data_IF_021244018443
#
_entry.id   IF_021244018443
#
_cell.length_a   1.000
_cell.length_b   1.000
_cell.length_c   1.000
_cell.angle_alpha   90.00
_cell.angle_beta   90.00
_cell.angle_gamma   90.00
#
_symmetry.space_group_name_H-M   'P 1'
#
loop_
_entity.id
_entity.type
_entity.pdbx_description
1 polymer ?
#
# COMPACT_ATOMS: atom_id res chain seq x y z
N UNK A 1 -8.32 -50.03 -17.46
CA UNK A 1 -10.05 -50.30 -17.65
C UNK A 1 -10.74 -48.60 -17.87
N UNK A 2 -10.97 -48.65 -18.53
CA UNK A 2 -11.55 -47.48 -18.92
C UNK A 2 -13.02 -47.71 -18.29
N UNK A 3 -13.38 -46.75 -17.33
CA UNK A 3 -15.15 -46.58 -17.15
C UNK A 3 -15.53 -45.52 -17.52
N UNK A 4 -16.52 -45.87 -18.90
CA UNK A 4 -16.76 -44.72 -19.43
C UNK A 4 -17.86 -43.85 -18.32
N UNK A 5 -17.45 -42.30 -18.83
CA UNK A 5 -18.28 -41.04 -17.93
C UNK A 5 -19.62 -41.76 -18.48
N UNK A 6 -20.76 -42.20 -18.01
CA UNK A 6 -21.94 -41.75 -18.14
C UNK A 6 -22.54 -40.37 -18.13
N UNK A 7 -22.98 -39.85 -19.48
CA UNK A 7 -23.82 -38.95 -19.57
C UNK A 7 -24.50 -38.66 -18.23
N UNK A 8 -24.48 -37.49 -18.32
CA UNK A 8 -24.92 -36.84 -16.25
C UNK A 8 -25.95 -36.60 -16.61
N UNK A 9 -27.10 -37.04 -16.92
CA UNK A 9 -28.57 -37.58 -17.02
C UNK A 9 -28.39 -38.92 -15.48
N UNK A 10 -29.30 -38.32 -14.54
CA UNK A 10 -30.19 -39.21 -13.89
C UNK A 10 -30.45 -40.51 -13.89
N UNK A 11 -29.81 -41.50 -13.91
CA UNK A 11 -30.61 -42.97 -14.18
C UNK A 11 -31.80 -43.35 -13.88
N UNK A 12 -32.90 -42.28 -12.83
CA UNK A 12 -33.98 -42.75 -12.32
C UNK A 12 -34.95 -41.96 -13.09
N UNK A 13 -34.76 -40.68 -13.30
CA UNK A 13 -35.55 -39.93 -14.21
C UNK A 13 -35.28 -39.20 -15.33
N UNK A 14 -33.92 -39.13 -15.52
CA UNK A 14 -33.45 -38.99 -17.02
C UNK A 14 -33.11 -37.54 -17.37
N UNK A 15 -32.99 -36.37 -15.42
CA UNK A 15 -32.68 -35.17 -15.78
C UNK A 15 -31.68 -35.14 -16.05
N UNK A 16 -30.79 -33.95 -16.18
CA UNK A 16 -29.56 -33.43 -16.28
C UNK A 16 -29.42 -32.62 -15.00
N UNK A 17 -30.85 -31.89 -14.45
CA UNK A 17 -29.77 -30.87 -13.57
C UNK A 17 -29.66 -31.77 -12.09
N UNK A 18 -28.87 -31.07 -11.64
CA UNK A 18 -28.36 -31.75 -10.19
C UNK A 18 -28.59 -30.29 -9.05
N UNK A 19 -28.83 -30.70 -8.26
CA UNK A 19 -28.67 -29.90 -6.71
C UNK A 19 -27.72 -30.08 -5.85
N UNK A 20 -27.23 -29.68 -5.36
CA UNK A 20 -26.17 -29.47 -4.53
C UNK A 20 -27.13 -30.00 -2.91
N UNK A 21 -26.84 -31.46 -2.58
CA UNK A 21 -27.56 -31.99 -1.13
C UNK A 21 -26.52 -31.77 0.06
N UNK A 22 -26.55 -32.12 1.36
CA UNK A 22 -25.49 -32.04 2.35
C UNK A 22 -24.00 -32.87 2.02
N UNK A 23 -24.53 -33.71 1.69
CA UNK A 23 -23.60 -34.89 1.62
C UNK A 23 -22.98 -35.17 0.24
N UNK A 24 -23.85 -34.90 -0.75
CA UNK A 24 -23.97 -35.49 -2.12
C UNK A 24 -24.81 -34.73 -3.13
N UNK A 25 -24.36 -34.90 -4.06
CA UNK A 25 -25.51 -34.22 -5.39
C UNK A 25 -26.84 -35.15 -5.37
N UNK A 26 -27.70 -34.08 -5.43
CA UNK A 26 -28.73 -34.66 -5.89
C UNK A 26 -29.92 -34.63 -7.12
N UNK A 27 -30.75 -35.35 -7.37
CA UNK A 27 -31.21 -35.20 -8.78
C UNK A 27 -32.74 -34.51 -8.28
N UNK A 28 -32.48 -33.12 -8.84
CA UNK A 28 -33.73 -32.08 -9.00
C UNK A 28 -35.02 -32.39 -9.31
N UNK A 29 -35.22 -33.64 -10.20
CA UNK A 29 -36.09 -34.36 -10.48
C UNK A 29 -36.67 -35.40 -9.58
N UNK A 30 -35.96 -36.43 -9.24
CA UNK A 30 -36.39 -37.57 -8.59
C UNK A 30 -35.86 -37.62 -6.76
N UNK A 31 -34.70 -36.78 -6.52
CA UNK A 31 -33.88 -37.14 -5.82
C UNK A 31 -32.89 -38.08 -5.36
N UNK A 32 -32.98 -39.49 -6.39
CA UNK A 32 -31.90 -39.92 -6.54
C UNK A 32 -30.45 -39.22 -5.87
N UNK A 33 -29.48 -39.94 -5.17
CA UNK A 33 -28.33 -39.49 -5.12
C UNK A 33 -27.54 -40.49 -6.59
N UNK A 34 -26.69 -38.68 -6.35
CA UNK A 34 -25.58 -38.63 -7.73
C UNK A 34 -24.13 -39.19 -7.86
N UNK A 35 -23.35 -37.85 -7.08
CA UNK A 35 -22.26 -37.88 -6.93
C UNK A 35 -22.06 -37.71 -5.14
N UNK A 36 -20.72 -38.50 -4.93
CA UNK A 36 -20.45 -37.48 -3.71
C UNK A 36 -19.54 -36.39 -3.76
N UNK A 37 -20.38 -35.35 -2.36
CA UNK A 37 -19.15 -34.01 -2.66
C UNK A 37 -18.04 -34.48 -2.28
N UNK A 38 -17.07 -33.55 -2.61
CA UNK A 38 -15.68 -34.08 -1.99
C UNK A 38 -15.71 -33.47 -0.93
N UNK A 39 -14.88 -34.08 0.34
CA UNK A 39 -14.94 -33.14 1.61
C UNK A 39 -14.23 -31.88 1.39
N UNK A 40 -15.17 -30.61 2.19
CA UNK A 40 -14.39 -30.10 2.11
C UNK A 40 -12.89 -30.11 2.95
N UNK A 41 -11.93 -29.81 2.10
CA UNK A 41 -10.48 -30.07 2.86
C UNK A 41 -10.46 -29.02 4.55
N UNK A 42 -11.27 -28.45 4.83
CA UNK A 42 -11.83 -28.34 5.70
C UNK A 42 -10.51 -27.23 6.25
N UNK A 43 -10.74 -26.32 7.13
CA UNK A 43 -9.82 -24.88 7.68
C UNK A 43 -8.45 -25.34 8.03
N UNK A 44 -7.56 -24.85 6.65
CA UNK A 44 -6.58 -25.22 6.74
C UNK A 44 -5.80 -23.37 7.33
N UNK A 45 -5.75 -23.66 8.94
CA UNK A 45 -4.63 -22.22 9.21
C UNK A 45 -3.57 -21.78 8.33
N UNK A 46 -4.38 -21.73 6.80
CA UNK A 46 -3.40 -21.06 6.06
C UNK A 46 -2.40 -19.97 6.76
N UNK A 47 -0.58 -19.89 6.50
CA UNK A 47 0.06 -18.75 7.19
C UNK A 47 -0.31 -18.06 6.77
N UNK A 48 -0.99 -16.71 8.00
CA UNK A 48 -1.06 -15.74 8.32
C UNK A 48 -0.48 -14.66 7.68
N UNK A 49 0.52 -14.77 6.57
CA UNK A 49 1.16 -13.66 5.76
C UNK A 49 0.22 -14.08 4.24
N UNK A 50 0.23 -13.06 3.88
CA UNK A 50 -0.48 -12.66 2.63
C UNK A 50 0.26 -13.46 1.75
N UNK A 51 -0.19 -13.78 0.20
CA UNK A 51 0.66 -14.77 -0.41
C UNK A 51 1.85 -13.41 -1.21
N UNK A 52 1.17 -12.04 -1.32
CA UNK A 52 2.63 -11.10 -1.76
C UNK A 52 3.46 -11.10 -0.94
N UNK A 53 3.35 -10.79 0.05
CA UNK A 53 4.16 -11.08 1.44
C UNK A 53 5.29 -12.13 1.75
N UNK A 54 4.21 -13.75 1.04
CA UNK A 54 5.41 -14.41 1.40
C UNK A 54 6.63 -14.48 0.70
N UNK A 55 7.75 -15.10 1.42
CA UNK A 55 8.83 -15.25 0.36
C UNK A 55 8.63 -16.43 -0.41
N UNK A 56 8.86 -16.29 -1.80
CA UNK A 56 8.96 -17.06 -2.81
C UNK A 56 9.93 -17.82 -2.26
N UNK A 57 9.73 -18.60 -1.65
CA UNK A 57 10.74 -20.12 -1.21
C UNK A 57 10.47 -21.20 -2.60
N UNK A 58 10.68 -20.37 -3.66
CA UNK A 58 10.93 -20.72 -5.16
C UNK A 58 12.11 -21.54 -5.09
N UNK A 59 13.38 -21.63 -4.21
CA UNK A 59 14.00 -22.93 -3.56
C UNK A 59 13.65 -24.39 -4.18
N UNK A 60 12.53 -24.26 -4.09
CA UNK A 60 11.80 -25.91 -4.41
C UNK A 60 10.77 -25.43 -5.54
N UNK A 61 11.16 -24.76 -6.91
CA UNK A 61 10.59 -25.07 -7.93
C UNK A 61 10.76 -26.58 -8.43
N UNK A 62 11.69 -27.16 -8.44
CA UNK A 62 12.13 -28.40 -8.45
C UNK A 62 11.70 -29.89 -7.64
N UNK A 63 10.94 -29.61 -6.41
CA UNK A 63 10.08 -30.34 -5.71
C UNK A 63 11.12 -30.88 -4.27
N UNK A 64 11.13 -31.93 -3.74
CA UNK A 64 11.92 -32.72 -2.59
C UNK A 64 13.09 -31.96 -2.43
N UNK A 65 13.47 -32.33 -1.19
CA UNK A 65 14.35 -31.28 -0.51
C UNK A 65 15.41 -33.19 -0.33
N UNK A 66 16.49 -32.93 -0.91
CA UNK A 66 17.92 -34.16 -0.22
C UNK A 66 18.44 -33.78 1.38
N UNK A 67 18.02 -34.81 1.93
CA UNK A 67 18.46 -34.20 3.33
C UNK A 67 20.07 -34.90 3.63
N UNK A 68 20.27 -34.14 5.34
CA UNK A 68 21.81 -34.53 5.06
C UNK A 68 22.09 -35.51 5.54
N UNK A 69 23.26 -36.14 5.05
CA UNK A 69 23.55 -37.23 4.78
C UNK A 69 25.35 -37.31 4.70
N UNK A 70 25.57 -38.22 5.86
CA UNK A 70 27.23 -37.97 5.90
C UNK A 70 27.87 -38.77 4.86
N UNK A 71 26.91 -39.38 3.77
CA UNK A 71 27.78 -39.43 2.33
C UNK A 71 28.40 -38.70 1.39
N UNK A 72 29.13 -38.44 1.13
CA UNK A 72 29.92 -37.70 0.12
C UNK A 72 29.78 -37.50 -0.99
N UNK A 73 28.73 -38.74 -1.60
CA UNK A 73 27.90 -38.36 -3.02
C UNK A 73 26.60 -37.79 -2.67
N UNK A 74 25.93 -37.64 -1.65
CA UNK A 74 25.04 -37.29 -1.47
C UNK A 74 24.82 -35.77 -1.01
N UNK A 75 25.76 -35.66 -0.33
CA UNK A 75 26.49 -33.94 0.04
C UNK A 75 26.69 -33.29 -1.58
N UNK A 76 27.35 -33.93 -1.92
CA UNK A 76 27.89 -33.51 -3.38
C UNK A 76 26.45 -33.06 -3.72
N UNK A 77 25.67 -34.18 -4.63
CA UNK A 77 24.35 -33.95 -4.78
C UNK A 77 23.12 -33.13 -4.34
N UNK A 78 23.45 -33.15 -3.06
CA UNK A 78 23.08 -31.76 -1.99
C UNK A 78 23.26 -30.61 -2.75
N UNK A 79 24.87 -30.26 -2.52
CA UNK A 79 24.89 -28.85 -3.23
C UNK A 79 24.92 -28.81 -4.55
N UNK A 80 24.66 -29.80 -5.45
CA UNK A 80 24.50 -29.39 -6.79
C UNK A 80 22.64 -29.13 -7.00
N UNK A 81 22.10 -29.63 -6.40
CA UNK A 81 20.44 -29.49 -6.01
C UNK A 81 20.00 -28.07 -5.32
N UNK A 82 21.33 -27.64 -4.61
CA UNK A 82 20.91 -26.81 -3.88
C UNK A 82 21.64 -25.18 -4.72
N UNK A 83 22.36 -25.58 -5.67
CA UNK A 83 23.03 -24.41 -6.54
C UNK A 83 22.10 -24.19 -7.67
N UNK A 84 21.16 -25.72 -8.36
CA UNK A 84 20.25 -25.49 -9.64
C UNK A 84 19.08 -25.00 -8.97
N UNK A 85 18.81 -25.44 -7.89
CA UNK A 85 17.47 -24.92 -7.49
C UNK A 85 17.54 -23.28 -7.14
N UNK A 86 18.38 -23.16 -6.51
CA UNK A 86 18.53 -21.60 -6.11
C UNK A 86 18.51 -20.91 -7.49
N UNK A 87 17.24 -20.34 -7.22
CA UNK A 87 16.93 -19.12 -8.21
C UNK A 87 17.64 -17.68 -7.22
N UNK A 88 18.49 -17.15 -7.86
CA UNK A 88 18.50 -15.56 -7.36
C UNK A 88 17.98 -14.95 -7.05
N UNK A 89 17.85 -14.50 -5.43
CA UNK A 89 16.41 -13.44 -5.34
C UNK A 89 16.21 -12.17 -6.24
N UNK A 90 14.94 -12.09 -7.21
CA UNK A 90 14.54 -11.15 -7.76
C UNK A 90 14.98 -9.45 -6.73
N UNK A 91 15.55 -8.78 -7.22
CA UNK A 91 15.60 -7.41 -6.41
C UNK A 91 14.22 -7.01 -5.84
N UNK A 92 12.90 -7.20 -6.37
CA UNK A 92 11.44 -7.04 -6.18
C UNK A 92 11.39 -8.02 -4.69
N UNK A 93 11.70 -9.43 -4.39
CA UNK A 93 12.22 -9.64 -3.56
C UNK A 93 13.03 -9.76 -2.57
N UNK A 94 13.89 -8.21 -2.47
CA UNK A 94 14.74 -7.95 -1.41
C UNK A 94 14.15 -6.81 -0.99
N UNK A 95 12.86 -5.90 -1.72
CA UNK A 95 12.39 -4.51 -1.50
C UNK A 95 11.08 -5.46 -0.49
N UNK A 96 10.75 -5.98 -0.83
CA UNK A 96 9.69 -7.22 -0.01
C UNK A 96 10.16 -7.26 1.41
N UNK A 97 10.90 -7.87 1.05
CA UNK A 97 11.83 -8.77 2.30
C UNK A 97 12.13 -7.47 3.46
N UNK A 98 12.82 -6.24 3.17
CA UNK A 98 12.84 -4.98 3.73
C UNK A 98 11.63 -4.88 4.21
N UNK A 99 10.58 -4.27 3.36
CA UNK A 99 9.35 -3.86 3.88
C UNK A 99 8.53 -5.06 5.07
N UNK A 100 8.83 -6.19 4.87
CA UNK A 100 8.48 -7.22 6.24
C UNK A 100 9.32 -6.98 7.26
N UNK A 101 11.02 -6.91 6.97
CA UNK A 101 11.15 -7.05 8.23
C UNK A 101 11.28 -5.97 9.41
N UNK A 102 10.56 -4.22 8.60
CA UNK A 102 10.84 -3.38 9.33
C UNK A 102 9.12 -3.24 9.11
N UNK A 103 8.32 -3.19 8.74
CA UNK A 103 7.42 -2.49 8.91
C UNK A 103 6.37 -4.01 9.61
N UNK A 104 6.58 -5.10 9.51
CA UNK A 104 5.75 -6.16 9.94
C UNK A 104 4.55 -6.98 8.83
N UNK A 105 4.06 -7.97 8.99
CA UNK A 105 2.92 -8.27 8.31
C UNK A 105 1.58 -7.17 8.50
N UNK A 106 1.31 -5.98 7.86
CA UNK A 106 0.17 -5.27 7.64
C UNK A 106 -0.23 -5.07 6.68
N UNK A 107 -1.83 -4.61 6.47
CA UNK A 107 -2.34 -4.41 5.40
C UNK A 107 -1.69 -3.04 4.41
N UNK A 108 -0.68 -2.28 5.00
CA UNK A 108 -0.41 -1.41 4.56
C UNK A 108 1.49 -1.69 3.72
N UNK A 109 1.86 -2.83 4.29
CA UNK A 109 2.76 -3.45 3.58
C UNK A 109 2.40 -4.42 2.59
N UNK A 110 1.26 -5.25 2.70
CA UNK A 110 0.81 -5.70 1.74
C UNK A 110 0.31 -4.88 0.18
N UNK A 111 -0.45 -3.73 0.58
CA UNK A 111 -0.58 -2.97 -0.60
C UNK A 111 0.44 -2.02 -1.29
N UNK A 112 1.82 -2.18 -0.45
CA UNK A 112 3.26 -1.79 -0.83
C UNK A 112 3.84 -2.59 -1.43
N UNK A 113 3.80 -4.24 -1.58
CA UNK A 113 4.41 -5.36 -1.50
C UNK A 113 3.41 -5.22 -3.30
N UNK A 114 2.39 -5.29 -3.12
CA UNK A 114 0.90 -5.28 -4.56
C UNK A 114 1.39 -3.94 -5.69
N UNK A 115 1.90 -2.88 -4.94
CA UNK A 115 2.12 -2.25 -6.03
C UNK A 115 3.47 -1.63 -6.43
N UNK A 116 4.33 -2.57 -5.62
CA UNK A 116 6.03 -2.66 -6.08
C UNK A 116 5.71 -3.89 -7.21
N UNK A 117 4.92 -5.05 -7.44
CA UNK A 117 4.96 -6.04 -8.27
C UNK A 117 4.31 -5.49 -9.32
N UNK A 118 3.23 -4.76 -9.19
CA UNK A 118 2.53 -3.94 -10.44
C UNK A 118 3.72 -3.68 -11.52
N UNK A 119 4.42 -2.09 -10.58
CA UNK A 119 5.55 -1.91 -11.13
C UNK A 119 6.74 -2.37 -11.87
N UNK A 120 7.00 -3.32 -11.33
CA UNK A 120 7.92 -4.44 -11.52
C UNK A 120 7.64 -5.47 -12.71
N UNK A 121 6.56 -5.55 -12.91
CA UNK A 121 5.78 -6.33 -13.91
C UNK A 121 5.92 -5.18 -15.17
N UNK A 122 6.03 -4.12 -15.19
CA UNK A 122 5.55 -3.21 -16.30
C UNK A 122 7.34 -2.95 -16.64
N UNK A 123 8.10 -2.51 -15.85
CA UNK A 123 9.11 -1.84 -15.81
C UNK A 123 9.88 -2.88 -14.69
N UNK A 124 10.81 -3.76 -15.26
CA UNK A 124 11.67 -4.53 -14.11
C UNK A 124 12.67 -3.31 -12.84
N UNK A 125 12.66 -3.09 -11.77
CA UNK A 125 13.24 -1.96 -10.98
C UNK A 125 14.28 -2.44 -10.58
N UNK A 126 14.94 -3.66 -11.25
CA UNK A 126 16.37 -4.31 -10.47
C UNK A 126 17.16 -3.44 -11.88
N UNK A 127 16.63 -3.12 -13.05
CA UNK A 127 17.46 -2.72 -14.09
C UNK A 127 17.66 -1.02 -13.71
N UNK A 128 16.99 -0.30 -12.77
CA UNK A 128 17.58 0.75 -12.64
C UNK A 128 18.27 0.87 -11.69
N UNK A 129 19.42 0.99 -12.08
CA UNK A 129 20.94 0.79 -11.45
C UNK A 129 21.81 2.83 -11.29
N UNK A 130 20.82 3.74 -11.30
CA UNK A 130 21.33 4.46 -11.26
C UNK A 130 21.83 5.11 -9.84
N UNK A 131 23.29 5.31 -9.49
CA UNK A 131 24.02 5.59 -8.35
C UNK A 131 22.94 7.19 -7.62
N UNK A 132 23.04 6.46 -6.18
CA UNK A 132 22.29 7.18 -5.50
C UNK A 132 22.80 8.32 -4.79
N UNK A 133 22.80 9.46 -3.91
CA UNK A 133 23.28 10.50 -3.24
C UNK A 133 23.99 9.78 -1.89
N UNK A 134 23.21 8.86 -1.47
CA UNK A 134 23.27 7.93 -0.17
C UNK A 134 24.51 7.00 -0.45
N UNK A 135 24.74 7.00 -1.52
CA UNK A 135 25.45 5.10 -1.76
C UNK A 135 26.79 5.75 -2.25
N UNK A 136 27.01 6.52 -1.60
CA UNK A 136 28.91 7.48 -2.15
C UNK A 136 29.99 6.65 -1.97
N UNK A 137 29.19 5.72 -0.28
CA UNK A 137 30.85 5.50 0.34
C UNK A 137 30.29 3.86 0.89
N UNK A 138 29.34 3.59 -0.04
CA UNK A 138 28.80 2.08 0.28
C UNK A 138 29.74 0.66 -0.47
N UNK A 139 29.68 0.02 -0.78
CA UNK A 139 30.09 -1.15 -0.98
C UNK A 139 28.30 -1.86 -2.12
N UNK A 140 29.14 -2.46 -3.14
CA UNK A 140 27.91 -2.70 -4.20
C UNK A 140 26.47 -3.71 -3.38
N UNK A 141 26.44 -4.20 -2.01
CA UNK A 141 25.72 -5.21 -1.63
C UNK A 141 25.00 -4.16 -0.65
N UNK A 142 26.00 -3.13 -0.16
CA UNK A 142 24.92 -1.93 0.97
C UNK A 142 24.19 -1.57 -0.27
N UNK A 143 24.94 -1.08 -1.29
CA UNK A 143 24.20 0.19 -2.54
C UNK A 143 22.74 -0.65 -2.80
N UNK A 144 22.90 -1.75 -2.93
CA UNK A 144 22.04 -2.61 -3.30
C UNK A 144 20.39 -2.70 -2.23
N UNK A 145 21.06 -3.10 -0.88
CA UNK A 145 19.94 -2.96 -0.11
C UNK A 145 19.49 -1.22 0.44
N UNK A 146 20.41 -0.70 0.31
CA UNK A 146 19.84 1.06 0.18
C UNK A 146 18.98 1.09 -0.85
N UNK A 147 19.13 0.91 -1.58
CA UNK A 147 18.52 0.72 -3.50
C UNK A 147 16.70 0.02 -2.74
N UNK A 148 17.09 -1.08 -2.66
CA UNK A 148 15.62 -1.75 -1.79
C UNK A 148 14.83 -1.23 -0.67
N UNK A 149 15.49 -0.35 0.41
CA UNK A 149 14.73 0.52 1.00
C UNK A 149 14.08 1.89 0.41
N UNK A 150 14.83 1.96 -0.24
CA UNK A 150 14.55 3.35 -1.39
C UNK A 150 13.16 3.23 -2.02
N UNK A 151 13.03 1.96 -2.51
CA UNK A 151 11.50 1.77 -3.39
C UNK A 151 10.71 1.43 -2.41
N UNK A 152 11.14 0.63 -0.91
CA UNK A 152 10.28 0.54 -0.10
C UNK A 152 9.72 1.55 0.45
N UNK A 153 10.42 2.20 1.04
CA UNK A 153 9.94 3.64 1.03
C UNK A 153 9.11 4.77 0.69
N UNK A 154 9.39 4.42 -0.52
CA UNK A 154 8.88 5.61 -1.85
C UNK A 154 7.17 4.78 -2.18
N UNK A 155 7.40 3.44 -1.96
CA UNK A 155 5.79 2.67 -2.26
C UNK A 155 4.80 2.76 -0.81
N UNK A 156 5.85 2.78 0.33
CA UNK A 156 4.65 3.36 1.59
C UNK A 156 4.88 4.85 1.90
N UNK A 157 4.95 5.22 1.42
CA UNK A 157 5.01 7.53 0.89
C UNK A 157 3.91 7.47 -0.14
N UNK A 158 4.41 6.43 -0.95
CA UNK A 158 2.51 6.92 -1.78
C UNK A 158 1.44 5.73 -1.74
N UNK A 159 1.38 5.55 -0.50
CA UNK A 159 0.36 4.67 0.11
C UNK A 159 -0.35 5.61 1.13
N UNK A 160 0.77 6.25 1.98
CA UNK A 160 0.31 7.29 2.49
C UNK A 160 -0.21 8.53 2.25
N UNK A 161 0.28 8.91 1.06
CA UNK A 161 0.35 9.87 0.39
C UNK A 161 -1.46 9.94 -0.34
N UNK A 162 -2.09 8.99 -0.45
CA UNK A 162 -2.96 8.16 -0.82
C UNK A 162 -4.30 8.58 0.16
N UNK A 163 -3.55 8.48 1.46
CA UNK A 163 -4.53 8.65 2.43
C UNK A 163 -4.35 7.25 3.37
N UNK A 164 -3.80 6.18 3.01
CA UNK A 164 -3.50 4.95 3.88
C UNK A 164 -2.68 5.34 5.02
N UNK A 165 -3.05 5.32 6.18
CA UNK A 165 -2.43 5.71 7.10
C UNK A 165 -1.28 4.84 7.38
N UNK A 166 0.02 5.19 7.41
CA UNK A 166 1.09 3.54 7.74
C UNK A 166 1.99 4.45 8.29
N UNK A 167 3.04 3.88 8.25
CA UNK A 167 4.81 4.77 8.84
C UNK A 167 5.73 5.26 8.55
N UNK A 168 5.38 5.40 7.31
CA UNK A 168 6.27 5.59 5.72
C UNK A 168 7.49 7.06 6.11
N UNK A 169 7.05 7.91 7.18
CA UNK A 169 7.86 8.98 7.61
C UNK A 169 8.64 8.32 8.71
N UNK A 170 8.58 7.58 9.42
CA UNK A 170 9.33 7.21 10.67
C UNK A 170 10.50 5.94 9.70
N UNK A 171 9.95 5.53 8.75
CA UNK A 171 10.29 4.22 8.36
C UNK A 171 11.37 4.45 7.46
N UNK A 172 11.01 5.89 6.87
CA UNK A 172 12.13 6.73 5.41
C UNK A 172 13.38 7.18 6.29
N UNK A 173 12.94 7.76 7.75
CA UNK A 173 14.41 8.68 8.30
C UNK A 173 14.86 7.04 9.10
N UNK A 174 14.08 6.17 9.53
CA UNK A 174 15.09 5.02 10.43
C UNK A 174 16.02 3.84 9.22
N UNK A 175 16.06 4.33 8.16
CA UNK A 175 16.79 3.51 7.54
C UNK A 175 17.85 5.19 6.34
N UNK A 176 17.98 6.00 7.07
CA UNK A 176 18.53 7.07 6.79
C UNK A 176 18.61 7.76 5.46
N UNK A 177 17.14 7.46 4.70
CA UNK A 177 17.58 7.39 3.41
C UNK A 177 17.24 9.47 3.06
N UNK A 178 18.94 9.20 2.26
CA UNK A 178 18.54 10.85 1.39
C UNK A 178 17.16 11.10 0.38
N UNK A 179 16.82 12.69 0.96
CA UNK A 179 15.28 12.71 0.46
C UNK A 179 15.56 12.68 -1.03
N UNK A 180 16.58 13.26 -1.03
CA UNK A 180 16.43 13.70 -3.18
C UNK A 180 16.73 12.37 -3.71
N UNK A 181 16.93 11.24 -3.08
CA UNK A 181 16.76 9.66 -3.29
C UNK A 181 15.60 9.07 -3.23
N UNK A 182 14.90 9.30 -2.07
CA UNK A 182 13.44 8.83 -1.66
C UNK A 182 12.51 9.61 -2.61
N UNK A 183 12.51 10.86 -3.30
CA UNK A 183 11.87 11.76 -4.40
C UNK A 183 11.85 11.31 -5.71
N UNK A 184 13.40 11.04 -6.04
CA UNK A 184 13.43 10.09 -7.12
C UNK A 184 13.04 8.79 -6.98
N UNK A 185 12.85 8.22 -6.05
CA UNK A 185 12.46 6.48 -5.81
C UNK A 185 11.05 6.67 -6.44
N UNK A 186 10.17 7.83 -5.46
CA UNK A 186 8.70 7.88 -5.53
C UNK A 186 8.42 8.67 -7.33
N UNK A 187 9.17 9.32 -7.89
CA UNK A 187 8.96 10.10 -9.33
C UNK A 187 8.72 8.67 -10.09
N UNK A 188 10.38 7.96 -9.90
CA UNK A 188 9.77 6.53 -10.80
C UNK A 188 8.52 5.81 -10.92
N UNK A 189 8.58 5.27 -9.17
CA UNK A 189 7.64 4.35 -8.97
C UNK A 189 6.02 4.82 -9.63
N UNK A 190 5.50 6.50 -9.49
CA UNK A 190 4.92 6.82 -9.98
C UNK A 190 4.66 7.06 -11.51
N UNK A 191 5.75 7.40 -12.52
CA UNK A 191 5.65 7.18 -13.84
C UNK A 191 5.12 6.08 -14.49
N UNK A 192 6.11 4.79 -13.80
CA UNK A 192 5.71 3.12 -13.93
C UNK A 192 4.48 2.96 -13.91
N UNK A 193 3.36 3.69 -13.02
CA UNK A 193 2.38 2.89 -12.48
C UNK A 193 1.42 4.09 -13.26
N UNK A 194 1.90 4.57 -14.35
CA UNK A 194 1.10 5.62 -15.41
C UNK A 194 0.61 4.82 -16.30
N UNK A 195 0.95 3.28 -16.69
CA UNK A 195 1.03 2.80 -18.19
C UNK A 195 -0.01 1.90 -18.19
N UNK A 196 -0.64 1.17 -16.82
CA UNK A 196 -1.54 0.53 -16.54
C UNK A 196 -2.95 1.13 -16.57
N UNK A 197 -4.54 0.03 -16.97
CA UNK A 197 -5.32 0.69 -17.71
C UNK A 197 -6.41 1.24 -16.70
N UNK A 198 -6.69 2.14 -16.74
CA UNK A 198 -7.85 3.10 -16.42
C UNK A 198 -8.63 2.97 -15.76
N UNK A 199 -9.29 1.68 -16.44
CA UNK A 199 -10.39 1.14 -15.72
C UNK A 199 -10.77 0.62 -14.12
N UNK A 200 -9.19 0.37 -13.32
CA UNK A 200 -9.15 -0.14 -12.21
C UNK A 200 -8.88 1.23 -10.69
N UNK A 201 -8.63 1.94 -12.03
CA UNK A 201 -8.15 3.45 -11.61
C UNK A 201 -9.19 4.31 -10.15
N UNK A 202 -8.88 4.26 -9.21
CA UNK A 202 -10.15 5.30 -8.63
C UNK A 202 -9.91 6.41 -9.14
N UNK A 203 -11.17 7.14 -8.77
CA UNK A 203 -11.60 8.40 -10.08
C UNK A 203 -10.64 9.63 -8.88
N UNK A 204 -10.00 10.06 -9.66
CA UNK A 204 -9.39 11.37 -9.05
C UNK A 204 -10.02 12.25 -7.95
N UNK A 205 -11.14 12.69 -7.74
CA UNK A 205 -12.03 13.26 -6.89
C UNK A 205 -12.24 12.17 -5.56
N UNK A 206 -12.18 11.10 -5.74
CA UNK A 206 -12.09 10.10 -4.55
C UNK A 206 -11.08 9.75 -3.65
N UNK A 207 -10.09 9.87 -4.79
CA UNK A 207 -9.25 9.67 -4.34
C UNK A 207 -8.40 11.42 -3.74
N UNK A 208 -8.75 12.22 -4.26
CA UNK A 208 -8.55 13.52 -3.45
C UNK A 208 -8.73 13.94 -2.27
N UNK A 209 -10.04 13.36 -2.24
CA UNK A 209 -11.43 13.31 -0.64
C UNK A 209 -10.88 12.58 0.03
N UNK A 210 -9.98 11.29 -0.10
CA UNK A 210 -9.71 10.43 0.99
C UNK A 210 -8.23 11.33 1.31
N UNK A 211 -7.25 11.80 0.53
CA UNK A 211 -6.00 12.01 1.14
C UNK A 211 -6.20 13.79 1.80
N UNK A 212 -7.38 14.35 1.19
CA UNK A 212 -7.52 15.74 2.13
C UNK A 212 -8.32 15.35 3.87
N UNK A 213 -9.17 13.91 3.69
CA UNK A 213 -10.08 13.01 4.85
C UNK A 213 -8.74 12.73 5.52
N UNK A 214 -7.79 12.29 4.95
CA UNK A 214 -6.47 11.91 6.00
C UNK A 214 -5.35 13.19 6.33
N UNK A 215 -5.54 13.69 5.92
CA UNK A 215 -4.59 15.60 6.34
C UNK A 215 -5.23 15.62 7.45
N UNK A 216 -6.25 16.48 7.18
CA UNK A 216 -7.43 17.04 8.46
C UNK A 216 -7.51 15.70 9.53
N UNK A 217 -7.26 14.76 9.35
CA UNK A 217 -7.44 13.66 10.65
C UNK A 217 -6.18 13.79 11.12
N UNK A 218 -5.35 13.83 10.27
CA UNK A 218 -3.42 14.09 11.06
C UNK A 218 -3.77 15.47 11.31
N UNK A 219 -4.59 16.32 11.39
CA UNK A 219 -4.09 18.05 11.55
C UNK A 219 -4.67 17.96 13.03
N UNK A 220 -5.89 17.23 13.27
CA UNK A 220 -6.71 17.00 14.59
C UNK A 220 -5.96 16.62 15.96
N UNK A 221 -5.31 15.57 15.52
CA UNK A 221 -3.87 14.94 16.46
C UNK A 221 -2.71 16.12 16.83
N UNK A 222 -2.74 16.89 16.22
CA UNK A 222 -1.34 17.75 16.38
C UNK A 222 -2.31 18.75 17.11
N UNK A 223 -3.50 18.85 16.66
CA UNK A 223 -4.23 20.56 17.24
C UNK A 223 -4.99 19.90 18.67
N UNK A 224 -4.94 18.79 18.99
CA UNK A 224 -5.11 18.34 20.39
C UNK A 224 -3.94 18.48 20.94
N UNK A 225 -3.03 18.73 20.40
CA UNK A 225 -1.60 18.73 21.41
C UNK A 225 -1.68 20.22 22.48
N UNK A 226 -2.35 21.02 21.50
CA UNK A 226 -2.52 22.62 21.71
C UNK A 226 -3.99 23.42 22.38
N UNK A 227 -4.86 22.50 22.40
CA UNK A 227 -6.20 23.00 22.23
C UNK A 227 -7.27 21.99 22.89
N UNK A 228 -8.21 22.43 23.31
CA UNK A 228 -9.51 21.69 24.29
C UNK A 228 -10.22 20.87 22.86
N UNK A 229 -10.68 19.66 23.17
CA UNK A 229 -11.45 18.98 22.15
C UNK A 229 -12.76 19.76 21.07
N UNK A 230 -13.22 20.31 22.29
CA UNK A 230 -14.31 21.64 21.56
C UNK A 230 -13.50 22.71 20.68
N UNK A 231 -12.99 23.07 20.92
CA UNK A 231 -11.93 24.10 20.11
C UNK A 231 -11.35 23.30 19.20
N UNK A 232 -11.03 22.26 18.80
CA UNK A 232 -10.32 21.42 17.84
C UNK A 232 -11.46 21.02 17.02
N UNK A 233 -12.61 20.70 17.40
CA UNK A 233 -13.88 20.07 16.67
C UNK A 233 -14.30 21.35 15.72
N UNK A 234 -13.93 22.57 16.47
CA UNK A 234 -14.67 23.66 15.31
C UNK A 234 -13.94 24.03 14.67
N UNK A 235 -12.19 23.80 14.50
CA UNK A 235 -11.38 24.31 13.93
C UNK A 235 -10.96 23.28 12.48
N UNK A 236 -11.69 22.14 12.67
CA UNK A 236 -11.77 20.91 11.64
C UNK A 236 -12.85 21.41 10.30
N UNK A 237 -14.07 21.43 11.61
CA UNK A 237 -15.36 22.00 10.75
C UNK A 237 -15.44 23.05 9.78
N UNK A 238 -14.33 24.18 10.72
CA UNK A 238 -14.49 25.53 9.19
C UNK A 238 -13.47 25.05 8.33
N UNK A 239 -12.68 24.40 8.51
CA UNK A 239 -10.95 24.30 7.88
C UNK A 239 -11.95 23.17 6.79
N UNK A 240 -12.97 22.58 7.05
CA UNK A 240 -13.47 21.30 6.05
C UNK A 240 -14.76 22.15 5.30
N UNK A 241 -15.13 23.34 5.82
CA UNK A 241 -16.23 23.60 5.35
C UNK A 241 -15.29 24.92 4.34
N UNK A 242 -14.25 25.32 4.72
CA UNK A 242 -13.34 26.17 3.69
C UNK A 242 -13.45 25.75 2.60
N UNK A 243 -12.99 24.24 2.64
CA UNK A 243 -12.08 23.29 1.66
C UNK A 243 -13.70 23.24 0.94
N UNK A 244 -14.47 22.77 0.94
CA UNK A 244 -15.40 22.56 0.09
C UNK A 244 -16.02 23.82 -0.41
N UNK A 245 -15.79 25.26 -0.17
CA UNK A 245 -16.24 26.31 -0.26
C UNK A 245 -15.30 26.62 -1.82
N UNK A 246 -14.16 26.29 -1.82
CA UNK A 246 -13.11 26.52 -2.93
C UNK A 246 -13.47 25.21 -3.67
N UNK A 247 -14.53 24.21 -3.36
CA UNK A 247 -14.44 23.45 -4.33
C UNK A 247 -13.61 21.85 -4.27
N UNK A 248 -13.14 21.66 -3.12
CA UNK A 248 -12.76 20.44 -2.84
C UNK A 248 -13.90 19.21 -3.06
N UNK A 249 -13.51 18.06 -2.95
CA UNK A 249 -14.45 16.81 -3.11
C UNK A 249 -14.59 16.19 -1.64
N UNK A 250 -14.74 17.08 -0.59
CA UNK A 250 -14.82 16.52 0.94
C UNK A 250 -16.82 16.77 0.60
N UNK A 251 -17.71 17.25 0.17
CA UNK A 251 -19.20 17.13 0.06
C UNK A 251 -19.47 15.63 -0.18
N UNK A 252 -21.32 16.23 0.18
CA UNK A 252 -21.85 14.17 -0.37
C UNK A 252 -21.59 13.74 -1.68
N UNK A 253 -21.52 14.43 -2.38
CA UNK A 253 -21.72 14.20 -4.43
C UNK A 253 -19.76 13.66 -4.86
N UNK A 254 -19.24 14.23 -3.82
CA UNK A 254 -17.60 14.55 -3.94
C UNK A 254 -17.32 14.87 -5.06
N UNK A 255 -18.02 16.18 -5.87
CA UNK A 255 -17.77 16.74 -6.83
C UNK A 255 -16.37 17.31 -6.68
N UNK A 256 -15.62 17.81 -8.10
CA UNK A 256 -14.02 18.46 -7.55
C UNK A 256 -14.54 19.53 -8.58
N UNK A 257 -14.34 20.63 -8.08
CA UNK A 257 -15.04 22.13 -8.83
C UNK A 257 -13.33 23.01 -8.87
N UNK A 258 -13.59 23.53 -10.00
CA UNK A 258 -12.24 23.94 -9.74
C UNK A 258 -12.10 25.73 -8.94
N UNK A 259 -11.46 25.51 -7.91
CA UNK A 259 -10.97 26.73 -7.34
C UNK A 259 -9.38 26.75 -6.52
N UNK A 260 -9.18 27.75 -5.54
CA UNK A 260 -7.78 27.99 -5.18
C UNK A 260 -7.41 26.71 -4.75
N UNK A 261 -7.51 25.53 -4.48
CA UNK A 261 -6.82 24.38 -4.31
C UNK A 261 -6.86 23.68 -5.42
N UNK A 262 -7.19 23.68 -6.15
CA UNK A 262 -7.00 23.11 -7.60
C UNK A 262 -5.71 22.80 -8.08
N UNK A 263 -5.19 21.49 -8.44
CA UNK A 263 -4.00 21.10 -8.61
C UNK A 263 -2.73 21.67 -7.01
N UNK A 264 -3.21 21.93 -6.13
CA UNK A 264 -2.34 22.16 -5.12
C UNK A 264 -2.38 20.96 -4.29
N UNK A 265 -0.67 20.04 -3.69
CA UNK A 265 -0.91 19.22 -2.81
C UNK A 265 -1.83 19.26 -1.61
N UNK A 266 -2.42 17.96 -1.79
CA UNK A 266 -3.64 17.79 -0.57
C UNK A 266 -3.15 17.99 0.88
N UNK A 267 -1.58 17.89 1.13
CA UNK A 267 -1.44 18.16 2.75
C UNK A 267 -1.04 19.79 2.89
N UNK A 268 -0.58 20.42 2.11
CA UNK A 268 -1.06 21.77 1.72
C UNK A 268 -1.84 22.70 1.84
N UNK A 269 -2.89 21.82 1.12
CA UNK A 269 -4.50 22.37 0.61
C UNK A 269 -4.85 21.94 2.38
N UNK A 270 -4.95 21.30 3.20
CA UNK A 270 -5.53 20.86 4.24
C UNK A 270 -5.09 21.97 5.24
N UNK A 271 -3.65 22.39 5.41
CA UNK A 271 -2.98 22.82 6.20
C UNK A 271 -3.26 24.19 6.06
N UNK A 272 -3.85 24.80 4.90
CA UNK A 272 -3.49 26.25 4.45
C UNK A 272 -5.06 26.55 4.95
N UNK A 273 -5.98 24.84 4.75
CA UNK A 273 -7.30 25.67 5.42
C UNK A 273 -7.46 25.62 7.09
N UNK A 274 -7.12 24.96 7.82
CA UNK A 274 -6.85 25.01 9.35
C UNK A 274 -6.25 25.79 9.29
N UNK A 275 -5.42 26.85 8.76
CA UNK A 275 -4.29 27.77 9.40
C UNK A 275 -5.45 28.90 9.14
N UNK A 276 -5.92 29.18 8.03
CA UNK A 276 -7.08 30.28 8.01
C UNK A 276 -8.58 30.00 8.78
N UNK A 277 -8.70 28.68 9.29
CA UNK A 277 -9.72 28.54 10.00
C UNK A 277 -9.50 28.96 11.72
N UNK A 278 -8.10 28.87 12.02
CA UNK A 278 -7.69 29.21 13.36
C UNK A 278 -7.58 31.00 13.33
N UNK A 279 -7.59 31.19 11.84
CA UNK A 279 -7.85 33.00 12.04
C UNK A 279 -8.88 33.26 12.55
N UNK A 280 -10.07 32.66 11.26
CA UNK A 280 -11.35 33.03 11.51
C UNK A 280 -12.03 32.77 13.28
N UNK A 281 -11.54 32.10 13.37
CA UNK A 281 -11.98 31.45 15.09
C UNK A 281 -11.05 32.33 16.03
N UNK A 282 -10.48 33.72 15.54
CA UNK A 282 -9.94 34.28 16.46
C UNK A 282 -8.17 33.72 17.57
N UNK A 283 -8.06 32.61 16.91
CA UNK A 283 -6.93 32.07 17.45
C UNK A 283 -5.43 33.18 17.30
N UNK A 284 -5.27 32.92 18.13
CA UNK A 284 -3.72 33.31 18.18
C UNK A 284 -2.55 33.54 16.92
N UNK A 285 -1.65 33.98 16.08
CA UNK A 285 -0.92 33.42 14.95
C UNK A 285 -0.05 33.05 16.05
N UNK A 286 0.69 33.41 17.29
CA UNK A 286 0.73 32.15 18.41
C UNK A 286 1.33 30.66 17.73
N UNK A 287 -0.08 30.43 17.96
CA UNK A 287 -0.42 28.79 17.76
C UNK A 287 -0.86 28.10 16.37
N UNK A 288 -0.55 29.07 15.79
CA UNK A 288 -0.65 28.39 13.75
C UNK A 288 0.96 28.33 13.63
N UNK A 289 1.73 29.47 14.39
CA UNK A 289 3.02 29.30 14.57
C UNK A 289 3.68 27.65 15.13
N UNK A 290 3.10 27.43 16.02
CA UNK A 290 3.81 26.32 16.88
C UNK A 290 3.04 24.86 16.53
N UNK A 291 2.02 25.44 15.60
CA UNK A 291 1.41 23.89 14.65
C UNK A 291 2.20 23.72 13.45
N UNK A 292 2.71 24.68 12.94
CA UNK A 292 3.86 24.69 11.88
C UNK A 292 4.88 24.02 12.30
N UNK A 293 5.63 24.20 13.24
CA UNK A 293 6.34 23.89 14.14
C UNK A 293 6.90 22.27 13.97
N UNK A 294 5.75 22.18 14.89
CA UNK A 294 5.54 20.21 15.51
C UNK A 294 5.22 19.58 13.88
N UNK A 295 4.19 20.40 12.69
CA UNK A 295 4.13 19.98 11.50
C UNK A 295 4.61 20.80 10.16
N UNK A 296 5.85 20.57 10.18
CA UNK A 296 6.38 21.36 9.18
C UNK A 296 6.28 20.61 7.35
N UNK A 297 5.28 21.62 6.73
CA UNK A 297 5.26 21.29 5.54
C UNK A 297 6.07 21.74 4.48
N UNK A 298 6.49 21.03 3.73
CA UNK A 298 7.71 21.71 2.50
C UNK A 298 6.40 22.60 1.58
N UNK A 299 6.86 23.52 1.67
CA UNK A 299 7.21 24.87 0.82
C UNK A 299 5.93 25.53 1.24
N UNK A 300 5.60 25.62 2.38
CA UNK A 300 4.51 26.30 3.29
C UNK A 300 5.61 27.71 4.32
N UNK A 301 6.49 27.58 4.07
CA UNK A 301 7.72 28.86 4.94
C UNK A 301 7.36 30.13 4.29
N UNK A 302 6.96 30.29 3.30
CA UNK A 302 6.31 31.51 2.50
C UNK A 302 5.00 31.70 3.06
N UNK A 303 3.89 30.91 3.50
CA UNK A 303 3.06 31.12 3.23
C UNK A 303 2.88 31.55 4.94
N UNK A 304 3.75 30.77 5.70
CA UNK A 304 3.26 31.25 6.87
C UNK A 304 4.02 32.88 7.35
N UNK A 305 4.85 33.26 6.72
CA UNK A 305 5.15 34.47 6.73
C UNK A 305 4.60 35.55 6.60
N UNK A 306 3.80 35.26 5.66
CA UNK A 306 2.58 36.36 4.79
C UNK A 306 1.01 36.10 5.81
N UNK A 307 0.87 35.11 6.04
CA UNK A 307 -0.21 34.72 7.10
C UNK A 307 -0.43 35.56 8.08
N UNK A 308 0.26 36.57 8.72
CA UNK A 308 -0.20 37.25 9.42
C UNK A 308 -1.06 38.06 9.25
N UNK A 309 -1.44 38.60 8.53
CA UNK A 309 -2.20 39.31 7.41
C UNK A 309 -4.07 39.02 7.48
N UNK A 310 -4.12 37.53 8.45
CA UNK A 310 -5.46 36.46 8.45
C UNK A 310 -5.76 36.91 9.47
N UNK A 311 -4.60 37.14 10.68
CA UNK A 311 -4.77 36.90 12.05
C UNK A 311 -5.11 38.27 12.31
N UNK A 312 -5.16 39.34 12.02
CA UNK A 312 -5.29 40.82 11.97
C UNK A 312 -6.62 40.96 12.24
N UNK A 313 -7.12 40.98 13.83
CA UNK A 313 -8.78 40.78 14.20
C UNK A 313 -8.11 42.13 15.56
#
# INVERSE_FOLDING_TARGET
MNSKEGDGKCKECGSTKKVEGLTHYECDGCGGELERLEPDPGFVIGDTKPMVLRQSNDRNSLGSRIDLSSDKVAARLRKVHIMTSSKKPLFIDLVILELVDKCGVSKASEGAATLLIEVDSEEKLGRIRKKRHGTKSMGEEESRDYRARAFAAAALHILNSNGQSNTAPQVARDWGLVYLDLASAIRILRNNMGGGNDTLREKPSVLRSRQLRHEISRLRNFLQEQFKMDEVIQIIEVATKILMDEGEPLGPNQEWLTGRFCNVPSTRTAFEAAITAMAELGMPLRSARRLYERLPITGMSYFMERCSGLFVC
#
